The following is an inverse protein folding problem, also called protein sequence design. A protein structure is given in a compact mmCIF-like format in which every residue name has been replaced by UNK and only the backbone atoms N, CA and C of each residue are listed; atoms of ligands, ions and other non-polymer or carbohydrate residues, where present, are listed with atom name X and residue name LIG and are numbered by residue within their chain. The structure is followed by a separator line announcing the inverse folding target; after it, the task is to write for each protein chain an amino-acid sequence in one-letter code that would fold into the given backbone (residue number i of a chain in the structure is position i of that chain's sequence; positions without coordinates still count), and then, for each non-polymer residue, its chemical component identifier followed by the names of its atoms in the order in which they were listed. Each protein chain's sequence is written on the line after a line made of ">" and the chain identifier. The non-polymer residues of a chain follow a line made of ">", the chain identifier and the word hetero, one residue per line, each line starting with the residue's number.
data_IF_102833125609
#
_entry.id   IF_102833125609
#
_cell.length_a   1.000
_cell.length_b   1.000
_cell.length_c   1.000
_cell.angle_alpha   90.00
_cell.angle_beta   90.00
_cell.angle_gamma   90.00
#
_symmetry.space_group_name_H-M   'P 1'
#
loop_
_entity.id
_entity.type
_entity.pdbx_description
1 polymer ?
#
# COMPACT_ATOMS: atom_id res chain seq x y z
N UNK A 1 22.87 64.42 -41.07
CA UNK A 1 22.37 62.87 -42.04
C UNK A 1 22.62 62.22 -40.19
N UNK A 2 21.51 61.82 -39.84
CA UNK A 2 21.42 60.49 -38.73
C UNK A 2 21.76 59.44 -39.11
N UNK A 3 22.51 59.12 -38.57
CA UNK A 3 22.42 57.58 -37.59
C UNK A 3 23.07 57.24 -36.69
N UNK A 4 22.34 56.61 -35.82
CA UNK A 4 23.14 55.77 -34.63
C UNK A 4 23.67 54.51 -34.81
N UNK A 5 24.43 53.60 -34.13
CA UNK A 5 24.37 51.97 -33.25
C UNK A 5 25.17 52.12 -32.38
N UNK A 6 25.10 50.80 -31.86
CA UNK A 6 25.05 51.01 -30.39
C UNK A 6 26.46 50.82 -29.70
N UNK A 7 26.47 51.23 -27.95
CA UNK A 7 27.24 50.23 -27.04
C UNK A 7 26.65 49.08 -26.67
N UNK A 8 26.70 47.79 -27.21
CA UNK A 8 27.10 46.75 -26.82
C UNK A 8 26.78 46.02 -24.90
N UNK A 9 25.35 46.44 -24.50
CA UNK A 9 25.13 45.72 -23.70
C UNK A 9 25.27 44.55 -23.17
N UNK A 10 26.26 43.80 -22.33
CA UNK A 10 25.91 42.66 -21.83
C UNK A 10 24.64 42.11 -21.54
N UNK A 11 24.30 41.30 -22.00
CA UNK A 11 22.68 40.42 -21.99
C UNK A 11 23.30 39.57 -20.59
N UNK A 12 23.16 40.11 -19.16
CA UNK A 12 23.12 38.87 -18.40
C UNK A 12 21.87 37.83 -18.94
N UNK A 13 22.37 36.60 -18.64
CA UNK A 13 21.25 35.74 -18.87
C UNK A 13 20.36 35.96 -17.63
N UNK A 14 18.78 36.46 -17.65
CA UNK A 14 17.75 36.31 -16.43
C UNK A 14 18.04 34.99 -15.90
N UNK A 15 18.12 34.49 -15.12
CA UNK A 15 18.20 33.44 -14.37
C UNK A 15 16.47 33.23 -14.32
N UNK A 16 15.96 32.58 -15.33
CA UNK A 16 14.23 31.98 -15.11
C UNK A 16 14.39 31.23 -13.71
N UNK A 17 13.36 31.82 -13.04
CA UNK A 17 12.79 30.86 -12.09
C UNK A 17 13.03 29.87 -12.45
N UNK A 18 13.61 28.51 -11.91
CA UNK A 18 13.47 27.15 -12.07
C UNK A 18 11.81 27.17 -12.42
N UNK A 19 11.33 26.47 -13.44
CA UNK A 19 9.95 25.50 -13.10
C UNK A 19 9.55 25.55 -11.80
N UNK A 20 8.60 26.60 -11.39
CA UNK A 20 8.11 25.66 -10.14
C UNK A 20 7.24 24.95 -10.12
N UNK A 21 7.51 23.58 -10.22
CA UNK A 21 6.78 22.31 -10.99
C UNK A 21 6.17 22.15 -9.69
N UNK A 22 4.60 22.23 -9.84
CA UNK A 22 3.65 21.15 -9.59
C UNK A 22 3.61 19.56 -9.01
N UNK A 23 3.97 19.68 -7.87
CA UNK A 23 3.76 18.46 -7.09
C UNK A 23 2.01 18.08 -7.12
N UNK A 24 1.96 17.01 -7.81
CA UNK A 24 1.01 15.93 -7.96
C UNK A 24 1.06 14.90 -7.28
N UNK A 25 -0.22 14.41 -5.97
CA UNK A 25 -0.35 13.85 -5.52
C UNK A 25 -1.55 13.27 -4.81
N UNK A 26 -1.98 12.49 -3.68
CA UNK A 26 -2.95 11.50 -3.37
C UNK A 26 -2.77 12.05 -2.16
N UNK A 27 -4.03 12.22 -1.44
CA UNK A 27 -4.64 12.20 0.01
C UNK A 27 -6.12 11.80 0.30
N UNK A 28 -5.97 10.25 0.86
CA UNK A 28 -6.93 10.18 1.28
C UNK A 28 -7.66 10.92 2.56
N UNK A 29 -8.92 11.02 2.67
CA UNK A 29 -10.04 11.49 3.40
C UNK A 29 -10.65 10.70 4.12
N UNK A 30 -10.54 10.98 5.44
CA UNK A 30 -11.43 9.77 6.49
C UNK A 30 -12.91 11.04 6.53
N UNK A 31 -13.82 10.75 6.63
CA UNK A 31 -15.30 11.26 6.12
C UNK A 31 -16.46 10.53 6.34
N UNK A 32 -17.66 11.07 6.19
CA UNK A 32 -19.16 10.69 6.41
C UNK A 32 -19.52 10.89 5.02
N UNK A 33 -19.97 10.21 4.11
CA UNK A 33 -20.58 10.02 2.79
C UNK A 33 -22.10 10.62 3.15
N UNK A 34 -22.68 10.91 2.05
CA UNK A 34 -24.32 11.51 2.38
C UNK A 34 -25.16 10.38 2.35
N UNK A 35 -24.64 8.97 2.60
CA UNK A 35 -25.75 8.64 3.55
C UNK A 35 -25.82 8.39 4.94
N UNK A 36 -24.92 9.25 5.83
CA UNK A 36 -24.21 9.30 6.90
C UNK A 36 -23.31 7.97 7.52
N UNK A 37 -22.63 7.18 6.31
CA UNK A 37 -21.87 6.15 6.77
C UNK A 37 -20.27 6.57 6.81
N UNK A 38 -19.10 5.78 7.38
CA UNK A 38 -17.80 6.70 7.47
C UNK A 38 -17.43 6.24 6.02
N UNK A 39 -16.77 6.68 5.31
CA UNK A 39 -15.82 6.72 3.84
C UNK A 39 -14.48 6.98 4.06
N UNK A 40 -13.64 6.71 3.18
CA UNK A 40 -12.33 6.97 2.55
C UNK A 40 -12.01 7.46 1.40
N UNK A 41 -12.60 8.34 1.06
CA UNK A 41 -12.15 8.68 -0.25
C UNK A 41 -10.75 9.30 -0.65
N UNK A 42 -10.05 9.15 -2.00
CA UNK A 42 -8.68 9.38 -2.25
C UNK A 42 -8.82 10.55 -3.36
N UNK A 43 -8.48 11.91 -2.98
CA UNK A 43 -8.29 12.82 -3.81
C UNK A 43 -7.17 13.32 -4.60
N UNK A 44 -6.80 13.55 -6.10
CA UNK A 44 -5.74 13.80 -6.44
C UNK A 44 -5.56 15.22 -6.47
N UNK A 45 -4.57 15.97 -5.53
CA UNK A 45 -4.32 17.36 -5.47
C UNK A 45 -2.65 17.88 -6.08
N UNK A 46 -3.04 18.95 -6.73
CA UNK A 46 -1.70 19.42 -7.33
C UNK A 46 -1.11 20.99 -6.56
N UNK A 47 -0.22 20.56 -5.70
CA UNK A 47 0.25 21.97 -5.35
C UNK A 47 1.95 22.34 -5.76
N UNK A 48 2.39 23.36 -5.42
CA UNK A 48 3.61 24.03 -5.34
C UNK A 48 4.14 23.39 -4.25
N UNK A 49 5.95 23.29 -4.27
CA UNK A 49 6.85 23.14 -3.26
C UNK A 49 6.41 24.24 -1.66
N UNK A 50 6.30 25.76 -1.76
CA UNK A 50 5.65 26.42 -1.21
C UNK A 50 3.98 25.68 -0.72
N UNK A 51 3.74 25.47 -1.30
CA UNK A 51 2.00 25.34 -0.96
C UNK A 51 2.10 23.70 -0.08
N UNK A 52 3.33 23.03 -0.74
CA UNK A 52 3.35 21.40 -0.06
C UNK A 52 3.86 21.62 1.77
N UNK A 53 4.68 22.64 1.72
CA UNK A 53 5.48 23.05 3.20
C UNK A 53 4.59 23.58 3.65
N UNK A 54 3.51 24.25 3.37
CA UNK A 54 2.54 24.59 4.17
C UNK A 54 1.39 24.48 4.46
N UNK A 55 1.47 22.58 4.23
CA UNK A 55 0.55 21.40 3.96
C UNK A 55 -1.26 22.15 3.41
N UNK A 56 -1.08 22.76 2.65
CA UNK A 56 -1.82 23.57 1.92
C UNK A 56 -3.02 22.19 0.86
N UNK A 57 -2.01 21.25 0.72
CA UNK A 57 -2.64 19.76 -0.08
C UNK A 57 -3.70 18.98 0.82
N UNK A 58 -3.80 19.49 2.03
CA UNK A 58 -4.90 19.19 2.88
C UNK A 58 -6.25 19.98 2.93
N UNK A 59 -5.67 20.91 2.88
CA UNK A 59 -7.21 21.98 2.62
C UNK A 59 -7.45 21.73 1.51
N UNK A 60 -6.50 21.70 -0.18
CA UNK A 60 -7.32 21.23 -1.23
C UNK A 60 -7.86 19.78 -1.10
N UNK A 61 -7.34 19.25 -0.52
CA UNK A 61 -8.28 17.87 -0.12
C UNK A 61 -9.94 17.94 0.32
N UNK A 62 -9.58 18.42 1.38
CA UNK A 62 -10.94 19.06 1.86
C UNK A 62 -12.12 19.64 1.00
N UNK A 63 -11.86 20.52 0.42
CA UNK A 63 -12.18 21.06 -0.64
C UNK A 63 -13.46 20.39 -1.32
N UNK A 64 -12.35 19.67 -2.37
CA UNK A 64 -12.90 18.37 -2.86
C UNK A 64 -13.77 17.55 -2.37
N UNK A 65 -13.58 17.20 -0.91
CA UNK A 65 -14.71 16.42 -0.30
C UNK A 65 -15.89 16.68 -0.22
N UNK A 66 -15.97 18.25 0.24
CA UNK A 66 -17.00 18.81 0.16
C UNK A 66 -17.99 19.13 -1.24
N UNK A 67 -17.00 19.08 -1.74
CA UNK A 67 -17.79 20.03 -3.43
C UNK A 67 -18.09 18.30 -3.80
N UNK A 68 -17.53 17.26 -3.51
CA UNK A 68 -18.27 16.03 -3.62
C UNK A 68 -19.10 15.24 -2.51
N UNK A 69 -19.48 16.22 -1.82
CA UNK A 69 -20.80 16.28 -0.77
C UNK A 69 -20.57 15.35 0.18
N UNK A 70 -19.40 15.16 0.44
CA UNK A 70 -18.73 14.48 1.91
C UNK A 70 -19.06 14.89 3.33
N UNK A 71 -19.27 15.02 4.14
CA UNK A 71 -19.16 15.54 5.33
C UNK A 71 -18.14 15.44 6.82
N UNK A 72 -17.69 16.65 7.26
CA UNK A 72 -16.78 16.19 8.16
C UNK A 72 -17.73 15.24 9.88
N UNK A 73 -16.25 14.85 10.53
CA UNK A 73 -14.95 15.37 10.58
C UNK A 73 -14.23 15.31 9.27
N UNK A 74 -12.82 16.09 8.84
CA UNK A 74 -12.20 15.32 7.67
C UNK A 74 -10.87 15.32 8.66
N UNK A 75 -10.67 14.01 8.45
CA UNK A 75 -8.87 14.00 8.61
C UNK A 75 -8.23 13.61 7.37
N UNK A 76 -7.64 13.91 7.10
CA UNK A 76 -6.61 14.18 6.17
C UNK A 76 -5.03 13.00 6.01
N UNK A 77 -4.84 12.19 5.22
CA UNK A 77 -4.03 11.17 5.15
C UNK A 77 -3.40 11.43 3.95
N UNK A 78 -1.64 11.92 3.73
CA UNK A 78 -1.26 11.35 2.53
C UNK A 78 -0.56 10.25 2.60
N UNK A 79 0.61 10.06 1.66
CA UNK A 79 1.65 9.13 1.49
C UNK A 79 3.34 8.79 2.57
N UNK A 80 2.86 9.69 3.27
CA UNK A 80 3.70 10.04 4.68
C UNK A 80 2.99 9.77 5.74
N UNK A 81 1.54 9.55 5.64
CA UNK A 81 1.06 9.37 6.89
C UNK A 81 0.22 7.33 6.85
N UNK A 82 0.64 6.90 5.65
CA UNK A 82 0.28 5.63 5.17
C UNK A 82 0.44 4.99 6.65
N UNK A 83 1.54 5.25 7.50
CA UNK A 83 1.55 4.25 8.99
C UNK A 83 0.46 3.44 9.81
N UNK A 84 -0.36 4.39 10.03
CA UNK A 84 -1.44 4.56 10.97
C UNK A 84 -2.37 3.82 10.11
N UNK A 85 -2.95 4.04 8.95
CA UNK A 85 -3.53 3.42 7.82
C UNK A 85 -2.99 1.93 8.12
N UNK A 86 -1.84 1.61 7.70
CA UNK A 86 -1.38 0.22 7.66
C UNK A 86 -1.70 -0.78 9.07
N UNK A 87 -1.44 0.34 10.32
CA UNK A 87 -1.72 -0.85 11.68
C UNK A 87 -3.07 -0.68 11.63
N UNK A 88 -3.99 0.19 11.63
CA UNK A 88 -5.32 0.18 12.09
C UNK A 88 -5.49 -1.41 10.80
N UNK A 89 -5.34 -1.26 9.99
CA UNK A 89 -6.21 -2.08 8.40
C UNK A 89 -5.15 -3.69 8.98
N UNK A 90 -4.19 -3.77 9.60
CA UNK A 90 -3.70 -5.07 10.23
C UNK A 90 -4.14 -6.10 11.63
N UNK A 91 -4.68 -4.50 12.54
CA UNK A 91 -4.94 -4.88 13.76
C UNK A 91 -7.22 -5.45 13.41
N UNK A 92 -7.19 -4.73 12.60
CA UNK A 92 -8.66 -5.42 12.05
C UNK A 92 -8.79 -6.78 11.11
N UNK A 93 -7.06 -6.91 10.60
CA UNK A 93 -7.28 -8.09 9.50
C UNK A 93 -7.95 -7.78 8.52
N UNK A 94 -7.72 -7.03 7.75
CA UNK A 94 -8.32 -6.65 6.62
C UNK A 94 -7.20 -6.81 5.40
N UNK A 95 -5.86 -6.49 5.80
CA UNK A 95 -4.55 -6.57 5.40
C UNK A 95 -4.76 -8.15 4.90
N UNK A 96 -4.47 -8.40 3.37
CA UNK A 96 -4.86 -9.93 2.84
C UNK A 96 -3.49 -10.47 2.83
N UNK A 97 -3.18 -11.57 3.95
CA UNK A 97 -2.04 -12.57 4.16
C UNK A 97 -1.53 -13.00 2.52
N UNK A 98 -0.58 -12.19 2.31
CA UNK A 98 0.19 -12.75 1.03
C UNK A 98 0.91 -14.21 1.16
N UNK A 99 0.86 -14.93 0.45
CA UNK A 99 1.63 -16.24 0.38
C UNK A 99 1.77 -16.58 -0.86
N UNK A 100 3.65 -16.63 -0.95
CA UNK A 100 4.09 -16.53 -2.04
C UNK A 100 4.78 -18.09 -1.77
N UNK A 101 4.48 -18.85 -2.99
CA UNK A 101 4.24 -20.26 -2.73
C UNK A 101 5.40 -20.38 -4.22
N UNK A 102 7.11 -20.47 -4.12
CA UNK A 102 7.80 -20.89 -5.38
C UNK A 102 8.08 -22.41 -5.12
N UNK A 103 7.07 -22.73 -6.49
CA UNK A 103 7.48 -23.95 -6.46
C UNK A 103 8.27 -24.84 -8.29
N UNK A 104 9.01 -24.06 -8.58
CA UNK A 104 10.12 -24.04 -9.83
C UNK A 104 10.65 -25.48 -9.66
N UNK A 105 10.59 -26.25 -10.83
CA UNK A 105 11.17 -27.26 -10.85
C UNK A 105 10.29 -28.34 -10.65
N UNK A 106 8.80 -28.13 -10.04
CA UNK A 106 7.85 -29.04 -9.63
C UNK A 106 8.30 -29.13 -7.82
N UNK A 107 9.01 -28.68 -7.21
CA UNK A 107 9.60 -28.74 -5.89
C UNK A 107 8.70 -27.61 -5.09
N UNK A 108 8.23 -27.51 -4.05
CA UNK A 108 8.30 -26.05 -3.12
C UNK A 108 9.99 -25.94 -2.55
N UNK A 109 10.27 -24.81 -3.39
CA UNK A 109 11.91 -23.86 -2.97
C UNK A 109 11.21 -23.11 -1.60
N UNK A 110 10.39 -22.62 -1.71
CA UNK A 110 10.08 -21.47 -0.99
C UNK A 110 8.97 -20.91 -0.16
N UNK A 111 8.36 -20.90 0.89
CA UNK A 111 7.28 -20.21 1.14
C UNK A 111 7.57 -18.90 1.71
N UNK A 112 7.11 -17.82 1.86
CA UNK A 112 6.77 -16.60 1.75
C UNK A 112 5.55 -15.86 2.46
N UNK A 113 5.35 -14.93 3.56
CA UNK A 113 4.42 -14.26 4.03
C UNK A 113 4.69 -13.13 4.23
N UNK A 114 3.66 -12.13 4.39
CA UNK A 114 3.59 -10.26 5.09
C UNK A 114 3.19 -10.46 6.20
N UNK A 115 2.59 -11.91 6.41
CA UNK A 115 2.33 -11.65 8.23
C UNK A 115 3.16 -12.73 9.17
N UNK A 116 2.89 -12.75 10.41
CA UNK A 116 4.07 -13.35 11.55
C UNK A 116 4.19 -14.72 11.63
N UNK A 117 2.63 -15.11 11.62
CA UNK A 117 2.63 -16.38 11.66
C UNK A 117 1.80 -17.84 10.21
N UNK A 118 2.52 -18.03 9.61
CA UNK A 118 1.47 -19.26 8.85
C UNK A 118 1.91 -20.45 8.57
N UNK A 119 0.77 -21.12 8.51
CA UNK A 119 0.61 -22.65 8.49
C UNK A 119 0.83 -23.08 7.40
N UNK A 120 2.07 -23.67 7.25
CA UNK A 120 2.21 -24.45 6.00
C UNK A 120 1.99 -26.00 6.10
N UNK A 121 1.13 -26.87 5.10
CA UNK A 121 0.50 -28.18 5.24
C UNK A 121 1.40 -28.71 3.57
N UNK A 122 2.58 -29.08 4.25
CA UNK A 122 3.11 -29.72 2.49
C UNK A 122 2.72 -31.37 2.66
N UNK A 123 1.96 -31.49 1.67
CA UNK A 123 1.47 -33.22 1.46
C UNK A 123 2.73 -34.03 1.10
N UNK A 124 3.27 -35.06 1.56
CA UNK A 124 3.79 -36.10 1.08
C UNK A 124 3.21 -37.71 1.07
N UNK A 125 3.14 -38.04 -0.59
CA UNK A 125 2.22 -39.26 -0.25
C UNK A 125 2.51 -40.61 -0.28
N UNK A 126 4.53 -40.18 -0.08
CA UNK A 126 5.39 -41.26 -0.32
C UNK A 126 5.55 -41.87 1.15
N UNK A 127 5.28 -41.15 2.02
CA UNK A 127 5.76 -41.78 3.74
C UNK A 127 3.70 -42.44 4.01
N UNK A 128 3.87 -43.85 4.51
CA UNK A 128 2.76 -44.54 4.51
C UNK A 128 3.12 -45.05 6.03
N UNK A 129 3.58 -44.43 7.01
CA UNK A 129 3.97 -45.40 8.36
C UNK A 129 3.12 -44.76 9.62
N UNK A 130 2.61 -45.61 9.99
CA UNK A 130 0.78 -45.88 10.51
C UNK A 130 1.43 -44.76 12.59
N UNK A 131 3.00 -44.45 12.68
CA UNK A 131 3.46 -44.43 14.25
C UNK A 131 3.93 -42.94 14.19
N UNK A 132 3.59 -42.11 12.76
CA UNK A 132 4.34 -41.14 12.87
C UNK A 132 4.04 -39.66 13.82
N UNK A 133 4.54 -38.87 13.79
CA UNK A 133 3.46 -37.61 14.71
C UNK A 133 3.18 -36.66 13.38
N UNK A 134 2.74 -37.03 12.38
CA UNK A 134 2.71 -36.04 11.63
C UNK A 134 0.64 -36.43 11.10
N UNK A 135 -0.18 -37.20 11.57
CA UNK A 135 -1.35 -37.69 11.73
C UNK A 135 -2.40 -36.64 12.34
N UNK A 136 -1.98 -35.21 12.52
CA UNK A 136 -2.70 -35.02 13.83
C UNK A 136 -4.00 -34.00 13.19
N UNK A 137 -3.48 -33.54 11.31
CA UNK A 137 -4.48 -32.55 10.85
C UNK A 137 -5.33 -33.32 9.23
N UNK A 138 -6.47 -33.62 9.00
CA UNK A 138 -7.35 -34.06 7.81
C UNK A 138 -7.72 -32.85 7.02
N UNK A 139 -7.67 -32.32 6.05
CA UNK A 139 -8.17 -31.79 5.15
C UNK A 139 -8.83 -32.38 4.55
N UNK A 140 -10.04 -31.66 3.64
CA UNK A 140 -11.15 -31.91 2.86
C UNK A 140 -10.27 -32.00 1.24
N UNK A 141 -10.16 -33.28 0.35
CA UNK A 141 -9.75 -33.34 -0.93
C UNK A 141 -10.67 -33.12 -1.68
N UNK A 142 -10.44 -33.03 -2.80
CA UNK A 142 -11.67 -32.64 -3.92
C UNK A 142 -12.84 -33.35 -4.50
N UNK A 143 -12.54 -34.13 -4.21
CA UNK A 143 -13.91 -35.17 -3.45
C UNK A 143 -14.89 -35.33 -2.64
N UNK A 144 -14.52 -34.09 -1.80
CA UNK A 144 -14.97 -33.90 -0.13
C UNK A 144 -14.67 -35.66 0.45
N UNK A 145 -14.04 -35.98 0.43
CA UNK A 145 -12.95 -37.01 1.48
C UNK A 145 -12.15 -36.50 2.26
N UNK A 146 -11.84 -36.92 3.66
CA UNK A 146 -10.56 -36.52 4.36
C UNK A 146 -9.39 -37.05 3.96
N UNK A 147 -8.53 -36.29 3.29
CA UNK A 147 -7.13 -36.73 2.95
C UNK A 147 -6.04 -36.89 4.15
N UNK A 148 -5.57 -38.07 4.09
CA UNK A 148 -4.34 -38.35 5.18
C UNK A 148 -2.91 -37.50 4.77
N UNK A 149 -2.68 -36.22 5.61
CA UNK A 149 -1.32 -35.69 4.68
C UNK A 149 -0.89 -35.36 6.01
N UNK A 150 0.48 -35.31 5.64
CA UNK A 150 1.43 -34.92 6.57
C UNK A 150 1.17 -33.29 6.70
N UNK A 151 1.34 -32.63 7.81
CA UNK A 151 1.11 -31.21 7.89
C UNK A 151 2.61 -31.04 8.58
N UNK A 152 3.25 -30.16 8.36
CA UNK A 152 4.60 -29.70 9.00
C UNK A 152 4.30 -28.09 9.33
N UNK A 153 3.79 -27.69 9.97
CA UNK A 153 3.48 -25.99 10.19
C UNK A 153 4.66 -25.71 11.03
N UNK A 154 5.36 -24.64 10.49
CA UNK A 154 6.39 -23.83 10.96
C UNK A 154 6.05 -22.59 10.88
N UNK A 155 6.21 -21.95 12.29
CA UNK A 155 6.07 -20.22 12.48
C UNK A 155 7.08 -19.34 11.74
N UNK A 156 6.55 -18.91 10.50
CA UNK A 156 7.84 -17.88 9.46
C UNK A 156 7.77 -16.57 10.57
N UNK A 157 8.98 -16.72 11.41
CA UNK A 157 10.10 -15.47 11.82
C UNK A 157 10.17 -14.41 10.79
N UNK A 158 9.08 -13.58 11.16
CA UNK A 158 8.92 -12.08 10.59
C UNK A 158 10.63 -11.79 10.43
N UNK A 159 11.77 -11.64 9.50
CA UNK A 159 13.08 -10.42 9.61
C UNK A 159 12.29 -9.26 9.78
N UNK A 160 12.64 -8.03 10.49
CA UNK A 160 12.20 -6.99 10.77
C UNK A 160 12.65 -6.51 9.25
N UNK A 161 12.38 -5.49 8.77
CA UNK A 161 13.12 -4.54 7.69
C UNK A 161 13.70 -3.84 8.55
#
# INVERSE_FOLDING_TARGET
>A
MADEVPSGQAIIPSTEPADGGEIEMQVAVACIDASGSPDMPVFKVRVTQEEYDLDIHYDKARDLAEDARYEGPFICFDAAEYGPILSAARELGLVPQVVVVDITEGQIHSIRCDSGEIKVICYDTSDTGEYSAAVANRPLGENGQFVRCWSHTQLAQSIPA
#
